data_IF_876481164379
#
_entry.id   IF_876481164379
#
_cell.length_a   1.000
_cell.length_b   1.000
_cell.length_c   1.000
_cell.angle_alpha   90.00
_cell.angle_beta   90.00
_cell.angle_gamma   90.00
#
_symmetry.space_group_name_H-M   'P 1'
#
loop_
_entity.id
_entity.type
_entity.pdbx_description
1 polymer ?
#
# COMPACT_ATOMS: atom_id res chain seq x y z
N UNK A 1 18.10 2.37 -8.28
CA UNK A 1 17.49 2.11 -9.57
C UNK A 1 16.32 1.67 -8.93
N UNK A 2 14.74 2.21 -9.90
CA UNK A 2 13.74 1.30 -9.35
C UNK A 2 12.79 -0.21 -9.74
N UNK A 3 12.47 -0.66 -9.50
CA UNK A 3 11.66 -1.90 -9.72
C UNK A 3 11.07 -2.57 -9.27
N UNK A 4 10.33 -4.01 -10.07
CA UNK A 4 9.67 -4.99 -9.08
C UNK A 4 10.22 -6.42 -9.54
N UNK A 5 10.44 -7.31 -8.53
CA UNK A 5 11.04 -8.48 -8.56
C UNK A 5 9.87 -9.44 -9.39
N UNK A 6 10.65 -9.82 -10.27
CA UNK A 6 9.59 -10.89 -11.66
C UNK A 6 9.91 -11.80 -10.87
N UNK A 7 10.69 -12.78 -10.58
CA UNK A 7 11.24 -13.96 -9.98
C UNK A 7 12.12 -13.91 -8.89
N UNK A 8 11.95 -15.21 -8.10
CA UNK A 8 13.15 -15.79 -7.71
C UNK A 8 13.12 -17.14 -7.11
N UNK A 9 14.60 -17.65 -7.50
CA UNK A 9 14.58 -19.28 -7.00
C UNK A 9 15.41 -19.26 -6.37
N UNK A 10 14.78 -19.94 -5.01
CA UNK A 10 15.42 -20.79 -3.37
C UNK A 10 16.52 -22.06 -4.01
N UNK A 11 16.55 -22.16 -5.35
CA UNK A 11 17.34 -23.32 -5.55
C UNK A 11 18.77 -22.87 -5.87
N UNK A 12 18.56 -21.79 -6.94
CA UNK A 12 19.87 -21.10 -7.14
C UNK A 12 20.49 -20.05 -6.39
N UNK A 13 19.63 -19.62 -5.17
CA UNK A 13 19.39 -18.70 -4.81
C UNK A 13 20.31 -17.40 -5.64
N UNK A 14 18.91 -16.93 -6.96
CA UNK A 14 18.80 -15.97 -7.65
C UNK A 14 17.85 -15.49 -8.55
N UNK A 15 17.68 -14.13 -8.36
CA UNK A 15 16.33 -13.76 -9.19
C UNK A 15 16.32 -12.66 -10.34
N UNK A 16 15.26 -12.29 -10.54
CA UNK A 16 15.72 -11.19 -11.61
C UNK A 16 14.38 -10.08 -11.13
N UNK A 17 15.15 -8.58 -11.60
CA UNK A 17 14.19 -7.90 -11.30
C UNK A 17 13.41 -7.14 -12.65
N UNK A 18 12.84 -6.46 -12.67
CA UNK A 18 12.02 -5.51 -13.78
C UNK A 18 12.71 -4.09 -13.51
N UNK A 19 13.31 -3.69 -14.51
CA UNK A 19 13.69 -1.76 -13.57
C UNK A 19 12.28 -1.26 -14.39
N UNK A 20 12.34 0.12 -13.59
CA UNK A 20 11.11 0.97 -14.04
C UNK A 20 11.32 1.25 -15.89
N UNK A 21 13.07 1.00 -16.06
CA UNK A 21 13.53 2.07 -17.56
C UNK A 21 12.84 0.06 -18.30
N UNK A 22 12.09 -0.82 -18.12
CA UNK A 22 11.58 -1.79 -18.48
C UNK A 22 13.23 -2.72 -18.80
N UNK A 23 14.41 -2.74 -18.67
CA UNK A 23 15.20 -3.64 -18.53
C UNK A 23 15.14 -4.93 -17.88
N UNK A 24 15.85 -5.63 -17.38
CA UNK A 24 15.76 -6.66 -16.60
C UNK A 24 17.13 -6.70 -16.06
N UNK A 25 17.12 -6.96 -14.74
CA UNK A 25 18.55 -7.30 -13.75
C UNK A 25 18.49 -8.38 -12.89
N UNK A 26 19.51 -9.20 -13.15
CA UNK A 26 19.99 -10.27 -12.41
C UNK A 26 20.53 -9.87 -10.56
N UNK A 27 20.06 -10.88 -10.07
CA UNK A 27 20.96 -10.85 -8.53
C UNK A 27 20.93 -11.90 -7.86
N UNK A 28 21.86 -11.99 -7.42
CA UNK A 28 21.91 -13.02 -6.12
C UNK A 28 21.26 -12.62 -4.67
N UNK A 29 20.63 -13.45 -4.30
CA UNK A 29 19.57 -13.76 -2.73
C UNK A 29 21.07 -12.95 -1.77
N UNK A 30 22.45 -12.93 -1.87
CA UNK A 30 23.19 -11.93 -1.22
C UNK A 30 23.34 -11.04 -1.54
N UNK A 31 22.84 -10.52 -2.16
CA UNK A 31 22.59 -8.86 -2.18
C UNK A 31 21.58 -7.91 -1.80
N UNK A 32 20.05 -9.35 -1.26
CA UNK A 32 19.55 -8.89 -0.75
C UNK A 32 19.38 -8.35 0.73
N UNK A 33 18.98 -7.44 1.39
CA UNK A 33 19.31 -6.67 2.29
C UNK A 33 17.89 -6.47 2.94
N UNK A 34 16.64 -7.49 3.20
CA UNK A 34 15.89 -7.34 4.10
C UNK A 34 15.73 -9.33 4.38
N UNK A 35 14.88 -8.93 5.54
CA UNK A 35 14.60 -10.23 6.03
C UNK A 35 13.66 -11.44 5.41
N UNK A 36 12.78 -10.65 4.63
CA UNK A 36 11.95 -11.71 3.99
C UNK A 36 12.47 -11.68 2.74
N UNK A 37 12.17 -13.22 2.24
CA UNK A 37 12.34 -13.90 1.14
C UNK A 37 11.63 -12.96 -0.24
N UNK A 38 12.96 -12.52 -0.99
CA UNK A 38 11.93 -12.57 -2.38
C UNK A 38 10.96 -12.79 -2.68
N UNK A 39 10.05 -11.79 -3.18
CA UNK A 39 8.93 -12.82 -3.69
C UNK A 39 8.15 -11.51 -4.63
N UNK A 40 7.99 -12.50 -5.83
CA UNK A 40 7.09 -11.73 -7.00
C UNK A 40 6.10 -10.23 -6.66
N UNK A 41 6.12 -9.90 -7.64
CA UNK A 41 5.31 -8.30 -7.20
C UNK A 41 6.23 -7.10 -6.10
N UNK A 42 7.28 -7.86 -5.51
CA UNK A 42 7.97 -6.57 -4.33
C UNK A 42 8.23 -5.33 -5.03
N UNK A 43 7.97 -4.24 -4.76
CA UNK A 43 8.55 -3.47 -4.90
C UNK A 43 10.13 -3.31 -4.72
N UNK A 44 11.11 -2.48 -5.50
CA UNK A 44 12.52 -2.72 -4.52
C UNK A 44 13.22 -1.54 -5.38
N UNK A 45 14.64 -0.72 -4.72
CA UNK A 45 15.24 -0.09 -5.18
C UNK A 45 17.06 -0.54 -4.95
N UNK A 46 17.52 -0.70 -5.99
CA UNK A 46 19.07 -1.51 -6.16
C UNK A 46 19.81 -0.57 -6.75
N UNK A 47 20.49 -0.85 -6.89
CA UNK A 47 21.91 -0.32 -7.64
C UNK A 47 22.28 -1.33 -8.66
N UNK A 48 22.93 -0.91 -9.41
CA UNK A 48 23.66 -1.71 -10.83
C UNK A 48 25.08 -1.46 -11.01
N UNK A 49 25.69 -3.05 -10.87
CA UNK A 49 27.29 -3.19 -10.96
C UNK A 49 27.64 -3.50 -12.19
N UNK A 50 28.71 -3.02 -12.93
CA UNK A 50 29.47 -2.67 -13.86
C UNK A 50 29.09 -3.90 -14.91
N UNK A 51 28.33 -4.53 -14.60
CA UNK A 51 28.34 -6.19 -15.46
C UNK A 51 26.68 -6.21 -15.83
N UNK A 52 25.92 -4.99 -15.21
CA UNK A 52 24.65 -5.11 -15.26
C UNK A 52 23.27 -5.67 -14.74
N UNK A 53 23.82 -6.39 -13.17
CA UNK A 53 23.15 -6.66 -12.16
C UNK A 53 22.85 -5.91 -11.21
N UNK A 54 21.66 -6.42 -10.38
CA UNK A 54 21.69 -5.96 -9.37
C UNK A 54 22.05 -5.74 -8.42
N UNK A 55 22.50 -4.98 -7.20
CA UNK A 55 23.31 -4.91 -5.87
C UNK A 55 22.18 -4.05 -4.82
N UNK A 56 22.48 -4.56 -3.67
CA UNK A 56 22.41 -3.94 -2.71
C UNK A 56 20.94 -3.70 -2.54
N UNK A 57 19.64 -4.69 -3.15
CA UNK A 57 18.57 -4.79 -3.01
C UNK A 57 18.01 -4.36 -1.52
N UNK A 58 16.87 -3.54 -1.80
CA UNK A 58 16.38 -2.82 -0.93
C UNK A 58 14.39 -3.52 -1.19
N UNK A 59 13.43 -3.42 0.17
CA UNK A 59 12.10 -3.01 -0.40
C UNK A 59 11.73 -1.67 -0.68
N UNK A 60 11.45 -1.53 -1.55
CA UNK A 60 10.54 -0.08 -1.29
C UNK A 60 9.19 -0.09 -1.62
N UNK A 61 8.22 -0.40 0.18
CA UNK A 61 6.73 -0.45 0.03
C UNK A 61 6.72 -1.25 1.12
N UNK A 62 7.49 -1.90 2.06
CA UNK A 62 7.48 -2.05 3.60
C UNK A 62 7.55 -0.78 4.41
N UNK A 63 6.68 -0.31 3.99
CA UNK A 63 5.80 0.32 5.62
C UNK A 63 6.12 -0.40 6.64
N UNK A 64 7.48 -0.82 7.98
CA UNK A 64 6.61 -0.86 8.76
C UNK A 64 5.83 -0.97 9.20
N UNK A 65 4.89 -1.72 8.83
CA UNK A 65 3.62 -1.99 9.92
C UNK A 65 4.37 -2.43 11.59
N UNK A 66 4.97 -1.25 12.01
CA UNK A 66 4.32 -1.58 13.52
C UNK A 66 3.08 -1.46 13.48
N UNK A 67 2.49 -2.58 14.61
CA UNK A 67 1.21 -2.43 15.23
C UNK A 67 0.58 -0.90 15.10
N UNK A 68 0.54 0.04 14.35
CA UNK A 68 0.05 1.61 14.13
C UNK A 68 -1.20 1.23 14.79
N UNK A 69 -1.18 1.68 15.87
CA UNK A 69 -2.39 2.21 16.90
C UNK A 69 -2.72 3.54 16.38
N UNK A 70 -3.07 3.69 15.20
CA UNK A 70 -3.28 5.10 14.24
C UNK A 70 -3.96 4.88 13.10
N UNK A 71 -5.19 4.54 12.87
CA UNK A 71 -5.71 5.14 11.76
C UNK A 71 -5.80 3.58 10.53
N UNK A 72 -6.17 3.28 10.62
CA UNK A 72 -6.40 2.51 9.14
C UNK A 72 -7.98 3.06 8.50
N UNK A 73 -7.50 4.38 7.94
CA UNK A 73 -8.60 5.01 6.69
C UNK A 73 -8.59 3.59 5.92
N UNK A 74 -9.75 2.89 6.52
CA UNK A 74 -9.76 1.95 5.44
C UNK A 74 -10.18 3.00 4.35
N UNK A 75 -10.69 2.20 3.30
CA UNK A 75 -11.94 2.52 1.85
C UNK A 75 -13.11 2.45 2.89
N UNK A 76 -13.74 3.79 3.52
CA UNK A 76 -14.70 4.37 4.35
C UNK A 76 -15.28 4.05 2.71
N UNK A 77 -16.17 2.95 2.44
CA UNK A 77 -17.31 3.46 1.06
C UNK A 77 -17.91 4.76 1.17
N UNK A 78 -17.41 5.71 0.69
CA UNK A 78 -18.15 7.03 0.51
C UNK A 78 -19.00 7.34 -0.11
N UNK A 79 -19.71 6.35 -0.66
CA UNK A 79 -21.09 5.90 -1.28
C UNK A 79 -21.93 5.45 0.35
N UNK A 80 -21.67 4.91 1.10
CA UNK A 80 -22.01 4.79 2.27
C UNK A 80 -22.71 5.90 2.75
N UNK A 81 -21.28 6.32 3.05
CA UNK A 81 -21.41 7.70 3.80
C UNK A 81 -22.33 9.04 3.07
N UNK A 82 -22.40 8.84 1.96
CA UNK A 82 -23.46 9.76 1.37
C UNK A 82 -25.07 9.31 1.11
N UNK A 83 -25.15 8.03 1.20
CA UNK A 83 -26.56 7.22 1.63
C UNK A 83 -27.04 7.65 2.37
N UNK A 84 -26.12 7.79 4.13
CA UNK A 84 -26.20 7.82 5.22
C UNK A 84 -26.99 8.73 5.45
N UNK A 85 -25.95 9.93 5.10
CA UNK A 85 -26.39 11.53 5.08
C UNK A 85 -27.06 11.70 4.57
N UNK A 86 -27.79 11.44 3.57
CA UNK A 86 -29.23 11.19 2.76
C UNK A 86 -30.45 10.92 3.42
N UNK A 87 -30.16 9.97 4.20
CA UNK A 87 -31.01 8.67 5.02
C UNK A 87 -31.60 9.80 6.09
N UNK A 88 -30.09 10.27 7.06
CA UNK A 88 -30.57 10.75 8.02
C UNK A 88 -30.43 12.42 8.26
N UNK A 89 -29.89 12.91 7.35
CA UNK A 89 -29.66 14.48 6.99
C UNK A 89 -31.10 14.93 6.82
N UNK A 90 -32.27 14.31 7.04
CA UNK A 90 -33.63 15.03 6.85
C UNK A 90 -34.52 14.95 7.65
N UNK A 91 -34.08 14.25 8.98
CA UNK A 91 -34.90 14.10 10.01
C UNK A 91 -34.08 14.93 11.41
N UNK A 92 -34.52 16.26 11.32
CA UNK A 92 -34.35 17.09 12.75
C UNK A 92 -33.78 16.85 13.87
N UNK A 93 -33.57 15.75 13.69
CA UNK A 93 -33.47 14.70 15.50
C UNK A 93 -32.60 15.74 16.38
N UNK A 94 -31.81 16.66 15.49
CA UNK A 94 -30.88 17.90 16.45
C UNK A 94 -31.91 18.74 16.99
N UNK A 95 -32.89 19.38 15.84
CA UNK A 95 -33.92 20.10 17.10
C UNK A 95 -34.85 19.75 18.01
N UNK A 96 -34.21 18.45 18.15
CA UNK A 96 -35.35 17.62 19.12
C UNK A 96 -34.67 17.34 20.12
N UNK A 97 -33.36 17.47 20.42
CA UNK A 97 -32.49 17.28 21.05
C UNK A 97 -32.25 18.62 22.26
N UNK A 98 -33.14 20.02 21.61
CA UNK A 98 -32.85 21.56 22.12
C UNK A 98 -34.09 21.46 22.46
N UNK A 99 -34.83 21.20 23.11
CA UNK A 99 -36.11 21.31 23.07
C UNK A 99 -37.37 22.28 22.65
N UNK A 100 -36.82 22.59 21.52
CA UNK A 100 -37.87 23.60 20.74
C UNK A 100 -38.64 22.94 19.67
N UNK A 101 -39.74 22.57 19.77
CA UNK A 101 -40.69 22.15 19.42
C UNK A 101 -41.51 23.57 18.49
N UNK A 102 -41.25 23.89 17.40
CA UNK A 102 -41.68 24.51 16.55
C UNK A 102 -41.36 24.86 15.21
N UNK A 103 -42.29 25.04 14.26
CA UNK A 103 -42.11 24.94 12.48
C UNK A 103 -41.10 23.67 12.02
N UNK A 104 -42.10 22.40 11.58
CA UNK A 104 -41.66 21.65 10.93
C UNK A 104 -43.10 20.81 10.04
N UNK A 105 -43.76 20.92 9.82
CA UNK A 105 -45.00 20.64 9.01
C UNK A 105 -45.63 21.56 8.55
N UNK A 106 -45.70 21.98 7.60
CA UNK A 106 -46.84 22.00 6.30
C UNK A 106 -46.35 21.02 5.28
#
# INVERSE_FOLDING_TARGET
MKGQVLDFSVQTNTGIISGDDQKRYHFNGAEWRDQRIPARGISVDFDVDGSGNATSIYILGSSIQLPQLGNQIGEKNRILAIVLAFFLGGFGVHKFYLGRIGWGVI
#
